data_IF_812515605210
#
_entry.id   IF_812515605210
#
_cell.length_a   1.000
_cell.length_b   1.000
_cell.length_c   1.000
_cell.angle_alpha   90.00
_cell.angle_beta   90.00
_cell.angle_gamma   90.00
#
_symmetry.space_group_name_H-M   'P 1'
#
loop_
_entity.id
_entity.type
_entity.pdbx_description
1 polymer ?
#
# COMPACT_ATOMS: atom_id res chain seq x y z
N UNK A 1 15.59 -27.04 5.87
CA UNK A 1 14.59 -26.90 5.04
C UNK A 1 14.44 -25.39 5.04
N UNK A 2 14.15 -24.83 3.36
CA UNK A 2 13.51 -23.56 3.10
C UNK A 2 12.32 -22.94 3.46
N UNK A 3 12.39 -21.79 4.20
CA UNK A 3 11.32 -20.89 5.04
C UNK A 3 10.32 -21.09 4.14
N UNK A 4 8.83 -21.09 4.52
CA UNK A 4 7.76 -21.18 3.59
C UNK A 4 7.27 -19.79 4.25
N UNK A 5 7.03 -18.45 3.11
CA UNK A 5 6.80 -17.43 3.49
C UNK A 5 5.55 -16.65 2.31
N UNK A 6 4.48 -16.63 2.68
CA UNK A 6 3.65 -15.70 2.54
C UNK A 6 3.57 -14.00 2.64
N UNK A 7 3.27 -13.40 1.52
CA UNK A 7 3.41 -12.00 1.00
C UNK A 7 1.53 -11.80 0.83
N UNK A 8 1.22 -10.67 2.11
CA UNK A 8 -0.07 -10.50 2.06
C UNK A 8 0.24 -8.69 2.06
N UNK A 9 -0.05 -8.45 1.11
CA UNK A 9 -1.16 -7.28 0.77
C UNK A 9 -2.15 -6.30 1.39
N UNK A 10 -2.09 -5.72 2.66
CA UNK A 10 -3.13 -5.72 3.45
C UNK A 10 -3.67 -3.58 3.18
N UNK A 11 -5.04 -3.68 2.66
CA UNK A 11 -5.32 -2.67 1.99
C UNK A 11 -6.80 -1.86 2.77
N UNK A 12 -6.44 -1.14 3.62
CA UNK A 12 -7.65 -0.80 4.50
C UNK A 12 -8.47 0.35 3.52
N UNK A 13 -9.45 -0.22 2.88
CA UNK A 13 -9.97 0.50 1.49
C UNK A 13 -11.44 1.68 2.04
N UNK A 14 -12.56 1.45 3.09
CA UNK A 14 -13.28 2.29 3.73
C UNK A 14 -13.34 1.84 5.31
N UNK A 15 -12.32 0.90 5.75
CA UNK A 15 -12.86 0.78 7.04
C UNK A 15 -12.50 1.78 7.85
N UNK A 16 -13.34 2.43 9.34
CA UNK A 16 -13.04 2.97 9.98
C UNK A 16 -12.12 3.55 10.71
N UNK A 17 -11.19 2.87 10.75
CA UNK A 17 -9.83 2.44 11.80
C UNK A 17 -8.25 2.69 11.13
N UNK A 18 -7.99 3.49 11.87
CA UNK A 18 -6.91 3.18 12.90
C UNK A 18 -7.21 4.07 14.01
N UNK A 19 -7.35 3.69 14.73
CA UNK A 19 -7.37 4.27 16.30
C UNK A 19 -6.01 5.49 16.65
N UNK A 20 -5.18 5.12 15.74
CA UNK A 20 -3.52 5.52 16.09
C UNK A 20 -3.49 6.66 15.46
N UNK A 21 -4.14 7.48 14.67
CA UNK A 21 -3.86 8.62 13.98
C UNK A 21 -4.96 9.91 14.61
N UNK A 22 -3.84 10.70 15.81
CA UNK A 22 -4.57 11.40 16.75
C UNK A 22 -4.71 12.88 15.88
N UNK A 23 -4.26 13.15 14.90
CA UNK A 23 -4.77 14.11 14.03
C UNK A 23 -5.60 13.89 13.56
N UNK A 24 -6.75 13.07 13.38
CA UNK A 24 -7.50 13.04 12.40
C UNK A 24 -8.79 12.79 12.74
N UNK A 25 -8.67 13.02 14.80
CA UNK A 25 -10.21 13.09 15.37
C UNK A 25 -11.24 13.65 14.72
N UNK A 26 -10.94 15.38 14.00
CA UNK A 26 -11.99 15.74 13.92
C UNK A 26 -12.69 15.34 12.30
N UNK A 27 -11.12 15.30 11.35
CA UNK A 27 -11.64 14.88 10.39
C UNK A 27 -12.24 13.60 10.27
N UNK A 28 -11.77 12.59 11.11
CA UNK A 28 -12.50 11.49 10.89
C UNK A 28 -13.75 11.26 11.02
N UNK A 29 -14.57 11.87 11.53
CA UNK A 29 -16.13 11.61 12.21
C UNK A 29 -16.57 11.85 10.66
N UNK A 30 -16.33 13.18 9.80
CA UNK A 30 -16.80 13.63 8.86
C UNK A 30 -16.35 12.40 7.89
N UNK A 31 -14.65 11.97 7.40
CA UNK A 31 -14.14 11.15 6.84
C UNK A 31 -14.55 9.65 6.68
N UNK A 32 -14.89 8.68 7.83
CA UNK A 32 -15.98 7.73 8.04
C UNK A 32 -17.06 8.29 7.51
N UNK A 33 -17.87 9.27 7.23
CA UNK A 33 -19.56 9.16 6.62
C UNK A 33 -18.72 9.11 5.02
N UNK A 34 -18.32 9.96 4.74
CA UNK A 34 -17.71 10.27 3.54
C UNK A 34 -17.35 8.87 2.96
N UNK A 35 -16.95 8.25 3.28
CA UNK A 35 -15.75 7.35 2.63
C UNK A 35 -16.81 5.83 2.68
N UNK A 36 -18.19 6.14 3.85
CA UNK A 36 -19.22 5.38 3.14
C UNK A 36 -20.46 5.83 2.13
N UNK A 37 -20.11 6.77 1.40
CA UNK A 37 -20.90 7.14 0.16
C UNK A 37 -21.04 6.51 -0.80
N UNK A 38 -21.77 6.20 -1.49
CA UNK A 38 -21.84 5.80 -3.59
C UNK A 38 -20.37 6.57 -3.78
N UNK A 39 -21.17 7.91 -3.87
CA UNK A 39 -20.16 8.83 -4.63
C UNK A 39 -18.65 8.31 -4.22
N UNK A 40 -18.12 8.34 -3.26
CA UNK A 40 -17.06 7.57 -2.74
C UNK A 40 -16.35 6.24 -3.37
N UNK A 41 -16.67 5.36 -3.03
CA UNK A 41 -16.38 4.49 -3.46
C UNK A 41 -16.24 4.16 -4.74
N UNK A 42 -17.27 4.71 -5.54
CA UNK A 42 -16.92 4.51 -7.15
C UNK A 42 -15.72 5.22 -7.47
N UNK A 43 -15.91 6.14 -6.92
CA UNK A 43 -14.36 7.14 -7.43
C UNK A 43 -13.20 6.19 -6.62
N UNK A 44 -13.02 6.23 -5.52
CA UNK A 44 -11.80 4.92 -5.01
C UNK A 44 -11.66 3.38 -5.73
N UNK A 45 -13.20 3.11 -6.16
CA UNK A 45 -12.79 1.85 -7.20
C UNK A 45 -12.56 1.98 -8.25
N UNK A 46 -12.77 3.44 -9.03
CA UNK A 46 -11.94 3.89 -10.43
C UNK A 46 -10.75 4.37 -10.21
N UNK A 47 -10.08 4.98 -8.93
CA UNK A 47 -9.02 5.19 -8.92
C UNK A 47 -7.86 3.56 -8.57
N UNK A 48 -8.40 2.52 -7.71
CA UNK A 48 -7.71 1.82 -7.27
C UNK A 48 -7.61 0.62 -8.57
N UNK A 49 -8.81 0.46 -9.68
CA UNK A 49 -8.14 0.12 -10.67
C UNK A 49 -7.28 0.35 -11.68
N UNK A 50 -7.58 2.08 -11.90
CA UNK A 50 -6.28 2.76 -12.75
C UNK A 50 -5.11 2.41 -12.19
N UNK A 51 -4.75 2.74 -11.28
CA UNK A 51 -3.74 2.33 -10.32
C UNK A 51 -3.34 1.38 -9.88
N UNK A 52 -3.19 1.53 -8.70
CA UNK A 52 -2.72 0.22 -7.16
C UNK A 52 -3.36 -1.29 -7.99
N UNK A 53 -4.60 -1.49 -8.88
CA UNK A 53 -4.74 -2.69 -9.43
C UNK A 53 -3.81 -3.02 -10.29
N UNK A 54 -3.59 -2.11 -11.37
CA UNK A 54 -2.62 -2.22 -12.37
C UNK A 54 -1.22 -2.79 -11.74
N UNK A 55 -0.78 -2.22 -11.00
CA UNK A 55 0.27 -2.37 -10.26
C UNK A 55 0.59 -3.44 -9.99
N UNK A 56 -0.48 -3.96 -9.27
CA UNK A 56 -0.72 -5.74 -8.67
C UNK A 56 -0.50 -6.70 -9.94
N UNK A 57 -1.86 -6.40 -10.89
CA UNK A 57 -1.75 -6.99 -11.83
C UNK A 57 -0.06 -7.15 -12.71
N UNK A 58 0.59 -5.71 -12.93
CA UNK A 58 1.88 -6.06 -13.52
C UNK A 58 2.79 -6.33 -12.69
N UNK A 59 2.79 -6.99 -11.47
CA UNK A 59 3.88 -7.68 -10.83
C UNK A 59 4.39 -8.90 -11.23
N UNK A 60 5.79 -8.95 -11.52
CA UNK A 60 6.53 -9.94 -12.89
C UNK A 60 6.18 -11.32 -11.82
N UNK A 61 6.09 -11.02 -9.98
CA UNK A 61 6.18 -12.08 -9.39
C UNK A 61 4.13 -12.05 -8.53
N UNK A 62 3.34 -13.02 -9.22
CA UNK A 62 2.31 -13.19 -8.48
C UNK A 62 1.84 -13.95 -7.49
N UNK A 63 2.93 -14.51 -7.00
CA UNK A 63 2.67 -15.45 -5.74
C UNK A 63 2.44 -13.97 -4.44
N UNK A 64 1.26 -13.37 -4.11
CA UNK A 64 1.12 -12.65 -2.92
C UNK A 64 -0.49 -12.69 -3.02
N UNK A 65 -0.91 -12.19 -1.72
CA UNK A 65 -2.21 -12.02 -1.60
C UNK A 65 -2.95 -10.39 -1.40
N UNK A 66 -3.47 -9.61 -2.00
CA UNK A 66 -4.02 -8.45 -1.44
C UNK A 66 -5.44 -8.56 -1.05
N UNK A 67 -5.65 -8.22 -0.15
CA UNK A 67 -6.17 -8.13 1.25
C UNK A 67 -7.19 -6.67 1.07
N UNK A 68 -8.27 -6.32 0.49
CA UNK A 68 -9.12 -4.67 0.59
C UNK A 68 -9.93 -5.04 1.63
N UNK A 69 -9.59 -4.20 2.41
CA UNK A 69 -10.78 -4.64 3.48
C UNK A 69 -11.71 -3.35 3.62
N UNK A 70 -12.72 -3.60 3.28
CA UNK A 70 -13.98 -2.44 3.82
C UNK A 70 -15.27 -2.58 4.73
N UNK A 71 -15.89 -1.76 4.94
CA UNK A 71 -17.00 -1.88 6.10
C UNK A 71 -18.30 -2.96 5.92
N UNK A 72 -18.55 -3.83 6.57
CA UNK A 72 -19.78 -4.53 6.15
C UNK A 72 -21.11 -3.86 5.86
N UNK A 73 -21.61 -2.80 6.29
CA UNK A 73 -22.36 -1.80 6.02
C UNK A 73 -22.43 -1.20 4.36
N UNK A 74 -21.39 -1.14 3.90
CA UNK A 74 -20.73 -1.00 2.68
C UNK A 74 -20.55 -2.20 1.41
N UNK A 75 -20.93 -3.28 1.95
CA UNK A 75 -20.85 -4.34 1.09
C UNK A 75 -21.33 -4.76 -0.36
N UNK A 76 -22.38 -3.85 -0.38
CA UNK A 76 -23.35 -4.06 -1.90
C UNK A 76 -22.84 -2.52 -2.55
N UNK A 77 -22.93 -1.55 -1.73
CA UNK A 77 -22.19 -0.50 -2.99
C UNK A 77 -20.67 -0.68 -3.28
N UNK A 78 -19.81 -1.62 -2.83
CA UNK A 78 -18.63 -2.13 -3.01
C UNK A 78 -18.72 -3.04 -4.76
N UNK A 79 -19.53 -4.21 -4.09
CA UNK A 79 -19.53 -4.91 -4.89
C UNK A 79 -20.56 -3.97 -6.38
N UNK A 80 -21.42 -3.58 -6.35
CA UNK A 80 -21.99 -2.77 -7.25
C UNK A 80 -21.24 -1.75 -8.13
N UNK A 81 -20.55 -1.17 -7.43
CA UNK A 81 -19.20 -0.21 -8.21
C UNK A 81 -18.07 -1.51 -8.61
N UNK A 82 -17.55 -2.50 -8.27
CA UNK A 82 -16.56 -3.33 -8.88
C UNK A 82 -17.22 -3.94 -10.19
N UNK A 83 -18.63 -4.43 -10.02
CA UNK A 83 -19.40 -5.31 -11.08
C UNK A 83 -19.04 -4.11 -11.99
N UNK A 84 -19.09 -3.00 -12.42
CA UNK A 84 -18.44 -1.63 -13.63
C UNK A 84 -16.91 -2.27 -14.27
N UNK A 85 -16.33 -3.11 -13.78
CA UNK A 85 -14.92 -3.31 -14.35
C UNK A 85 -14.93 -4.86 -14.38
N UNK A 86 -13.61 -4.98 -14.80
CA UNK A 86 -13.57 -6.48 -15.15
C UNK A 86 -13.30 -7.81 -13.78
N UNK A 87 -13.50 -8.67 -14.15
CA UNK A 87 -13.22 -9.61 -12.96
C UNK A 87 -11.65 -9.38 -12.04
N UNK A 88 -11.63 -9.48 -11.16
CA UNK A 88 -10.39 -8.93 -10.32
C UNK A 88 -9.73 -10.64 -10.20
N UNK A 89 -8.57 -10.33 -10.36
CA UNK A 89 -7.42 -11.91 -9.97
C UNK A 89 -7.66 -12.03 -8.61
N UNK A 90 -7.62 -13.65 -8.87
CA UNK A 90 -7.78 -14.57 -7.79
C UNK A 90 -6.71 -14.64 -6.52
N UNK A 91 -5.84 -13.61 -6.82
CA UNK A 91 -4.82 -13.40 -5.52
C UNK A 91 -5.20 -11.54 -5.08
N UNK A 92 -6.76 -10.92 -5.43
CA UNK A 92 -7.09 -9.64 -5.32
C UNK A 92 -8.34 -10.23 -4.35
N UNK A 93 -8.38 -9.81 -3.29
CA UNK A 93 -9.95 -10.27 -2.52
C UNK A 93 -10.04 -8.95 -1.42
N UNK A 94 -11.77 -8.45 -1.61
CA UNK A 94 -12.32 -7.50 -1.00
C UNK A 94 -12.91 -8.46 0.05
N UNK A 95 -13.01 -7.81 1.04
CA UNK A 95 -13.49 -8.42 2.30
C UNK A 95 -14.00 -7.58 2.86
N UNK A 96 -14.94 -7.72 3.79
CA UNK A 96 -15.33 -7.47 5.56
C UNK A 96 -14.58 -7.95 6.92
N UNK A 97 -14.27 -8.90 6.63
CA UNK A 97 -13.33 -9.79 7.57
C UNK A 97 -12.08 -10.02 6.90
N UNK A 98 -11.39 -8.84 7.15
CA UNK A 98 -9.63 -8.75 7.26
C UNK A 98 -9.18 -9.97 7.81
N UNK A 99 -9.26 -10.25 9.04
CA UNK A 99 -8.14 -10.42 9.85
C UNK A 99 -8.60 -11.93 9.71
N UNK A 100 -9.64 -12.72 9.84
CA UNK A 100 -10.08 -14.28 9.29
C UNK A 100 -9.58 -14.50 8.08
N UNK A 101 -9.75 -13.71 7.02
CA UNK A 101 -8.97 -14.12 5.60
C UNK A 101 -7.79 -13.99 5.58
N UNK A 102 -6.85 -13.34 6.44
CA UNK A 102 -5.53 -13.12 6.49
C UNK A 102 -5.14 -14.56 7.19
N UNK A 103 -6.07 -15.04 8.52
CA UNK A 103 -5.70 -15.94 9.33
C UNK A 103 -5.64 -17.22 8.42
N UNK A 104 -6.44 -17.17 7.80
CA UNK A 104 -7.01 -18.24 6.80
C UNK A 104 -5.54 -18.62 5.83
N UNK A 105 -5.55 -17.86 5.54
CA UNK A 105 -4.71 -17.57 4.44
C UNK A 105 -3.28 -18.39 4.82
N UNK A 106 -2.75 -17.66 5.86
CA UNK A 106 -1.48 -17.99 6.47
C UNK A 106 -1.03 -19.55 7.12
N UNK A 107 -1.90 -19.95 6.70
CA UNK A 107 -1.62 -21.32 7.38
C UNK A 107 -1.12 -22.12 6.58
N UNK A 108 0.03 -22.73 7.04
CA UNK A 108 0.79 -23.77 6.61
C UNK A 108 2.41 -22.97 6.11
N UNK A 109 2.42 -22.07 6.17
CA UNK A 109 3.76 -20.86 6.06
C UNK A 109 4.28 -21.09 7.43
N UNK A 110 5.43 -19.99 7.45
CA UNK A 110 6.56 -19.90 8.57
C UNK A 110 6.66 -18.99 8.84
N UNK A 111 6.32 -17.74 7.75
CA UNK A 111 6.65 -16.42 8.29
C UNK A 111 5.92 -15.44 6.96
N UNK A 112 4.96 -14.73 7.57
CA UNK A 112 4.27 -13.75 6.84
C UNK A 112 4.99 -12.18 6.61
N UNK A 113 5.13 -12.04 5.50
CA UNK A 113 5.35 -10.12 5.09
C UNK A 113 4.17 -9.44 5.21
N UNK A 114 3.82 -8.95 5.93
CA UNK A 114 2.53 -7.83 5.95
C UNK A 114 3.03 -6.18 5.03
N UNK A 115 2.98 -6.57 4.07
CA UNK A 115 3.26 -5.35 3.25
C UNK A 115 1.82 -4.21 3.05
N UNK A 116 2.06 -2.84 3.33
CA UNK A 116 1.14 -2.05 3.40
C UNK A 116 1.49 -0.96 2.19
N UNK A 117 -0.01 -0.64 1.85
CA UNK A 117 0.29 0.35 0.66
C UNK A 117 -0.98 1.09 1.04
N UNK A 118 -1.64 2.24 0.36
CA UNK A 118 -2.56 2.58 0.28
C UNK A 118 -3.55 2.55 -1.25
N UNK A 119 -4.46 2.30 -1.54
CA UNK A 119 -5.62 1.69 -2.57
C UNK A 119 -5.38 2.82 -4.11
N UNK A 120 -4.67 4.16 -3.44
CA UNK A 120 -4.46 5.00 -4.76
C UNK A 120 -2.98 4.50 -5.02
N UNK A 121 -1.82 3.92 -4.34
CA UNK A 121 -0.87 4.10 -5.14
C UNK A 121 -0.31 2.66 -5.66
N UNK A 122 1.05 3.03 -6.28
CA UNK A 122 1.38 1.94 -6.98
C UNK A 122 2.83 1.44 -6.62
N UNK A 123 3.38 0.04 -6.50
CA UNK A 123 4.08 -0.70 -6.44
C UNK A 123 5.38 -0.87 -8.05
N UNK A 124 6.67 -0.67 -7.76
CA UNK A 124 7.37 -1.31 -9.22
C UNK A 124 6.65 -2.37 -9.44
N UNK A 125 6.98 -3.00 -10.55
CA UNK A 125 6.66 -4.17 -11.15
C UNK A 125 7.53 -5.41 -10.80
N UNK A 126 8.37 -4.90 -10.00
CA UNK A 126 9.87 -6.15 -9.62
C UNK A 126 9.43 -6.26 -8.19
N UNK A 127 8.30 -5.05 -7.70
CA UNK A 127 8.44 -5.26 -5.69
C UNK A 127 8.43 -6.81 -5.14
N UNK A 128 7.64 -7.63 -5.70
CA UNK A 128 7.33 -8.70 -5.07
C UNK A 128 8.64 -9.69 -5.32
N UNK A 129 8.89 -9.73 -6.36
CA UNK A 129 10.14 -10.40 -6.41
C UNK A 129 11.71 -9.81 -5.64
N UNK A 130 11.82 -8.69 -5.38
CA UNK A 130 12.47 -7.94 -4.16
C UNK A 130 12.61 -8.24 -3.00
N UNK A 131 11.16 -8.43 -2.63
CA UNK A 131 10.58 -8.93 -1.68
C UNK A 131 11.02 -9.98 -1.05
N UNK A 132 11.06 -11.19 -1.91
CA UNK A 132 11.99 -12.81 -2.04
C UNK A 132 13.16 -12.96 -2.03
N UNK A 133 13.46 -12.10 -2.70
CA UNK A 133 14.85 -12.08 -3.11
C UNK A 133 15.81 -11.39 -1.67
N UNK A 134 15.05 -10.66 -0.77
CA UNK A 134 15.42 -10.50 0.46
C UNK A 134 15.86 -11.10 1.11
N UNK A 135 17.40 -11.40 2.00
CA UNK A 135 17.60 -12.47 2.76
C UNK A 135 16.77 -11.99 3.98
N UNK A 136 16.19 -12.81 4.63
CA UNK A 136 15.21 -13.49 5.57
C UNK A 136 16.73 -13.91 6.78
N UNK A 137 16.39 -12.97 8.11
CA UNK A 137 17.49 -13.10 9.20
C UNK A 137 16.23 -13.09 10.59
N UNK A 138 16.60 -13.76 11.68
CA UNK A 138 15.55 -14.23 12.76
C UNK A 138 15.60 -12.82 13.46
N UNK A 139 16.35 -12.23 13.56
CA UNK A 139 16.04 -10.35 14.14
C UNK A 139 15.00 -9.51 12.80
N UNK A 140 14.69 -9.87 11.46
CA UNK A 140 14.52 -9.16 10.93
C UNK A 140 12.81 -8.59 10.73
N UNK A 141 12.72 -7.61 11.53
CA UNK A 141 10.76 -7.42 11.59
C UNK A 141 10.46 -6.62 10.76
N UNK A 142 11.29 -5.31 9.76
CA UNK A 142 10.86 -4.56 8.43
C UNK A 142 11.63 -4.61 7.47
N UNK A 143 11.23 -4.65 6.10
CA UNK A 143 11.67 -4.32 5.18
C UNK A 143 11.23 -3.11 4.34
N UNK A 144 12.30 -1.94 3.93
CA UNK A 144 12.01 -0.41 3.92
C UNK A 144 11.67 0.15 2.55
N UNK A 145 10.82 0.42 1.86
CA UNK A 145 11.03 1.34 0.98
C UNK A 145 11.18 2.73 1.07
N UNK A 146 12.64 3.09 0.83
CA UNK A 146 13.16 4.59 1.37
C UNK A 146 12.67 4.98 -0.23
N UNK A 147 13.23 4.53 -1.05
CA UNK A 147 13.13 5.18 -2.66
C UNK A 147 11.86 5.25 -3.60
N UNK A 148 11.13 6.09 -4.01
CA UNK A 148 9.91 5.90 -5.07
C UNK A 148 9.92 7.27 -5.83
N UNK A 149 8.33 7.51 -6.59
CA UNK A 149 8.22 8.65 -7.13
C UNK A 149 7.09 9.43 -6.48
N UNK A 150 6.52 9.91 -6.99
CA UNK A 150 5.44 10.72 -6.30
C UNK A 150 4.93 11.32 -7.87
N UNK A 151 3.95 11.13 -8.60
CA UNK A 151 3.24 12.00 -9.45
C UNK A 151 1.74 12.16 -9.59
N UNK A 152 1.66 13.84 -9.78
CA UNK A 152 0.31 14.77 -10.25
C UNK A 152 -0.57 14.39 -11.24
N UNK A 153 -1.83 13.77 -11.33
CA UNK A 153 -2.46 13.63 -11.77
C UNK A 153 -2.48 15.23 -12.71
N UNK A 154 -3.14 15.43 -12.20
CA UNK A 154 -4.00 17.46 -13.04
C UNK A 154 -2.61 18.51 -13.31
N UNK A 155 -1.34 17.79 -12.99
CA UNK A 155 -0.04 19.13 -13.40
C UNK A 155 0.67 18.32 -14.44
N UNK A 156 0.41 17.20 -14.71
CA UNK A 156 1.50 15.96 -14.84
C UNK A 156 2.77 15.94 -14.60
N UNK A 157 3.19 16.15 -13.38
CA UNK A 157 4.30 16.14 -12.59
C UNK A 157 4.98 15.01 -12.11
N UNK A 158 6.18 15.02 -12.05
CA UNK A 158 6.87 13.72 -11.37
C UNK A 158 7.93 13.85 -10.50
N UNK A 159 7.87 13.76 -9.38
CA UNK A 159 9.36 14.13 -8.39
C UNK A 159 9.78 12.49 -8.45
N UNK A 160 11.06 12.77 -8.11
CA UNK A 160 11.42 11.27 -7.19
C UNK A 160 11.69 11.66 -5.60
N UNK A 161 11.35 10.88 -4.96
CA UNK A 161 11.08 10.94 -3.52
C UNK A 161 11.97 9.87 -2.51
N UNK A 162 12.95 10.54 -1.43
CA UNK A 162 13.66 9.71 -0.56
C UNK A 162 13.45 9.91 0.72
N UNK A 163 12.14 8.90 1.70
CA UNK A 163 12.40 9.18 2.75
C UNK A 163 12.71 8.23 3.70
N UNK A 164 13.19 9.01 5.11
CA UNK A 164 13.17 7.45 6.33
C UNK A 164 12.92 6.43 6.59
N UNK A 165 11.41 6.84 6.64
CA UNK A 165 10.42 6.07 7.42
C UNK A 165 9.27 5.94 6.06
N UNK A 166 8.70 6.01 4.80
CA UNK A 166 7.59 6.04 4.08
C UNK A 166 6.58 5.04 4.32
N UNK A 167 5.60 4.96 3.84
CA UNK A 167 4.18 4.13 4.35
C UNK A 167 4.21 3.22 3.42
N UNK A 168 5.50 3.16 2.95
CA UNK A 168 5.56 1.82 1.96
C UNK A 168 6.49 0.50 2.74
N UNK A 169 6.00 -0.38 3.19
CA UNK A 169 7.24 -1.11 4.19
C UNK A 169 6.25 -2.64 4.01
N UNK A 170 7.27 -3.29 4.09
CA UNK A 170 6.85 -5.15 4.60
C UNK A 170 7.24 -5.50 6.26
N UNK A 171 6.44 -5.84 6.98
CA UNK A 171 6.56 -6.00 8.76
C UNK A 171 6.22 -8.01 8.06
N UNK A 172 7.80 -8.25 9.24
CA UNK A 172 8.10 -9.31 8.97
C UNK A 172 7.81 -10.28 10.32
N UNK A 173 6.89 -10.82 9.86
CA UNK A 173 6.57 -12.47 11.54
C UNK A 173 6.54 -13.66 11.46
N UNK A 174 6.93 -14.28 12.08
CA UNK A 174 6.26 -15.35 12.53
C UNK A 174 5.43 -15.84 12.24
N UNK A 175 4.15 -16.98 11.50
CA UNK A 175 3.16 -17.18 11.20
C UNK A 175 2.26 -17.12 12.91
N UNK A 176 2.79 -17.41 14.00
CA UNK A 176 2.56 -18.13 15.00
C UNK A 176 2.40 -16.72 15.96
N UNK A 177 3.24 -15.47 15.99
CA UNK A 177 3.09 -14.26 16.41
C UNK A 177 2.28 -13.60 15.57
N UNK A 178 2.12 -13.23 14.35
CA UNK A 178 1.62 -12.99 13.56
C UNK A 178 -0.48 -13.33 14.25
N UNK A 179 -0.46 -14.65 14.16
CA UNK A 179 -1.85 -15.64 14.28
C UNK A 179 -2.15 -14.57 15.95
N UNK A 180 -1.17 -14.93 16.79
CA UNK A 180 -1.77 -15.13 18.31
C UNK A 180 -1.52 -12.76 18.46
N UNK A 181 -1.56 -12.12 17.67
CA UNK A 181 -2.42 -10.60 17.68
C UNK A 181 -0.76 -9.90 17.79
N UNK A 182 0.51 -10.54 17.91
CA UNK A 182 1.95 -9.55 17.90
C UNK A 182 2.14 -8.79 16.98
N UNK A 183 2.23 -7.27 17.27
CA UNK A 183 2.25 -6.73 15.73
C UNK A 183 3.52 -5.62 16.35
N UNK A 184 4.29 -5.47 15.48
CA UNK A 184 5.51 -4.13 15.87
C UNK A 184 4.99 -2.61 15.79
N UNK A 185 5.25 -2.05 16.34
CA UNK A 185 4.87 -0.87 17.05
C UNK A 185 5.60 -0.15 15.68
N UNK A 186 4.60 0.53 14.80
CA UNK A 186 4.78 1.38 13.84
C UNK A 186 4.89 2.91 14.55
N UNK A 187 4.75 3.07 15.63
CA UNK A 187 3.78 4.57 16.16
C UNK A 187 4.88 5.56 16.20
N UNK A 188 4.93 6.85 16.03
CA UNK A 188 3.68 6.89 15.17
C UNK A 188 3.48 6.82 14.39
N UNK A 189 2.62 6.07 13.36
CA UNK A 189 2.17 5.56 11.90
C UNK A 189 3.41 4.81 11.62
N UNK A 190 3.34 5.12 9.88
CA UNK A 190 4.76 4.95 9.24
C UNK A 190 6.12 5.37 10.12
N UNK A 191 6.29 6.05 10.71
CA UNK A 191 7.94 7.05 11.09
C UNK A 191 7.77 6.18 12.02
N UNK A 192 7.14 4.63 12.92
CA UNK A 192 8.27 3.81 13.95
C UNK A 192 8.38 2.72 13.22
N UNK A 193 8.35 2.72 11.97
CA UNK A 193 9.07 1.77 10.58
C UNK A 193 10.53 1.27 10.75
N UNK A 194 10.82 2.60 10.35
CA UNK A 194 12.40 2.74 10.49
C UNK A 194 13.30 2.38 12.31
N UNK A 195 12.23 2.29 13.12
CA UNK A 195 12.98 2.19 14.46
C UNK A 195 13.08 0.18 14.63
N UNK A 196 12.40 -0.08 13.81
CA UNK A 196 12.68 -1.42 13.88
C UNK A 196 13.90 -2.01 13.20
N UNK A 197 14.10 -3.54 13.43
CA UNK A 197 15.34 -3.80 12.41
C UNK A 197 14.96 -4.03 11.53
N UNK A 198 15.44 -3.44 10.54
CA UNK A 198 14.96 -3.55 8.79
C UNK A 198 16.36 -3.39 7.94
N UNK A 199 15.89 -4.35 6.95
CA UNK A 199 16.54 -3.99 5.44
C UNK A 199 15.87 -2.74 4.52
N UNK A 200 16.86 -2.08 3.89
CA UNK A 200 16.45 -1.28 3.62
C UNK A 200 16.16 -1.45 1.73
N UNK A 201 15.33 -1.78 0.69
CA UNK A 201 15.19 -1.77 -0.82
C UNK A 201 15.95 -1.08 -1.36
N UNK A 202 16.90 -0.87 -1.84
CA UNK A 202 17.59 0.59 -2.59
C UNK A 202 17.52 0.55 -4.19
N UNK A 203 16.32 0.57 -4.03
CA UNK A 203 15.53 0.76 -5.61
C UNK A 203 14.34 1.68 -5.43
N UNK A 204 13.73 2.53 -6.31
CA UNK A 204 12.49 3.55 -6.05
C UNK A 204 11.50 2.01 -6.74
N UNK A 205 11.09 1.45 -5.87
CA UNK A 205 9.69 0.68 -5.60
C UNK A 205 8.36 0.62 -5.44
N UNK A 206 8.23 2.49 -5.52
CA UNK A 206 6.62 3.03 -5.61
C UNK A 206 6.28 4.29 -6.04
N UNK A 207 5.04 4.72 -6.47
CA UNK A 207 4.84 5.61 -7.01
C UNK A 207 3.63 5.98 -6.19
N UNK A 208 3.62 7.06 -5.05
CA UNK A 208 2.43 7.88 -5.06
C UNK A 208 1.29 8.60 -6.03
N UNK A 209 0.72 8.21 -5.63
CA UNK A 209 -0.69 9.32 -6.98
C UNK A 209 -1.76 10.19 -6.29
N UNK A 210 -1.05 11.47 -6.70
CA UNK A 210 -1.59 12.61 -6.04
C UNK A 210 -2.67 13.01 -7.51
N UNK A 211 -4.13 13.19 -6.62
CA UNK A 211 -5.03 13.33 -7.27
C UNK A 211 -5.85 14.21 -6.08
N UNK A 212 -7.20 14.93 -6.94
CA UNK A 212 -7.60 16.41 -6.33
C UNK A 212 -8.43 15.77 -4.95
N UNK A 213 -8.44 14.48 -4.93
CA UNK A 213 -9.40 14.10 -3.23
C UNK A 213 -8.25 13.43 -2.95
N UNK A 214 -7.17 13.64 -2.59
CA UNK A 214 -6.12 13.14 -1.50
C UNK A 214 -6.58 13.91 -0.27
N UNK A 215 -6.93 13.26 0.55
CA UNK A 215 -6.71 14.08 2.04
C UNK A 215 -5.29 14.96 2.48
N UNK A 216 -4.07 13.66 2.48
CA UNK A 216 -3.22 14.21 3.48
C UNK A 216 -2.12 14.58 2.33
N UNK A 217 -2.24 14.62 1.46
CA UNK A 217 -0.63 14.84 0.19
C UNK A 217 -1.27 15.62 -0.34
N UNK A 218 -0.30 16.87 -1.15
CA UNK A 218 -0.28 17.62 -2.31
C UNK A 218 0.70 17.13 -2.67
N UNK A 219 1.66 17.77 -4.16
CA UNK A 219 2.49 17.52 -4.53
C UNK A 219 3.37 19.14 -3.90
N UNK A 220 2.79 19.90 -3.39
CA UNK A 220 3.78 21.29 -3.15
C UNK A 220 4.21 20.70 -1.76
N UNK A 221 3.22 19.93 -1.39
CA UNK A 221 3.37 19.97 0.58
C UNK A 221 4.35 18.87 0.59
N UNK A 222 4.64 18.01 -0.06
CA UNK A 222 5.47 17.13 -0.14
C UNK A 222 6.91 17.32 -1.02
N UNK A 223 6.92 18.85 -1.84
CA UNK A 223 8.28 19.09 -1.94
C UNK A 223 8.63 19.86 -0.78
N UNK A 224 7.97 20.54 -0.39
CA UNK A 224 8.44 21.68 0.99
C UNK A 224 8.86 20.43 1.95
N UNK A 225 8.56 19.59 2.49
CA UNK A 225 8.67 18.33 3.33
C UNK A 225 10.25 18.25 3.79
N UNK A 226 10.53 18.85 4.90
CA UNK A 226 12.57 19.04 5.22
C UNK A 226 12.88 17.72 5.21
N UNK A 227 11.62 16.92 5.64
CA UNK A 227 12.48 15.36 5.67
C UNK A 227 12.01 14.37 4.36
N UNK A 228 11.89 14.66 3.49
CA UNK A 228 11.53 14.14 2.68
C UNK A 228 12.80 14.36 1.44
N UNK A 229 13.62 14.22 0.89
CA UNK A 229 14.35 14.20 -0.52
C UNK A 229 13.34 14.50 -1.69
N UNK A 230 13.22 15.35 -2.36
CA UNK A 230 12.67 15.32 -3.51
C UNK A 230 13.44 15.67 -4.86
N UNK A 231 13.41 15.46 -5.89
CA UNK A 231 13.75 16.28 -7.24
C UNK A 231 12.59 15.84 -8.61
N UNK A 232 12.10 17.07 -8.80
CA UNK A 232 11.23 17.77 -10.11
C UNK A 232 12.05 16.68 -11.27
N UNK A 233 11.06 15.93 -12.25
CA UNK A 233 11.50 15.04 -13.02
C UNK A 233 11.04 15.49 -14.32
N UNK A 234 11.57 15.74 -15.57
CA UNK A 234 11.06 16.14 -16.96
C UNK A 234 10.88 15.56 -17.90
N UNK A 235 10.49 15.93 -19.25
CA UNK A 235 10.86 15.32 -20.45
C UNK A 235 10.72 14.03 -20.59
N UNK A 236 11.36 13.36 -21.07
CA UNK A 236 11.96 12.13 -21.97
C UNK A 236 12.24 10.76 -20.63
N UNK A 237 12.70 11.33 -19.14
CA UNK A 237 13.20 11.01 -18.37
C UNK A 237 11.87 10.63 -17.85
N UNK A 238 11.06 11.69 -17.39
CA UNK A 238 9.36 11.49 -16.52
C UNK A 238 8.55 10.11 -17.74
N UNK A 239 8.94 10.08 -19.11
CA UNK A 239 8.21 9.41 -19.96
C UNK A 239 8.57 8.11 -19.71
N UNK A 240 9.93 7.59 -19.38
CA UNK A 240 10.48 6.52 -19.14
C UNK A 240 10.10 5.98 -18.03
N UNK A 241 10.15 6.66 -16.75
CA UNK A 241 9.76 6.30 -15.41
C UNK A 241 7.94 5.95 -15.42
N UNK A 242 7.71 6.49 -16.56
CA UNK A 242 5.76 6.74 -15.51
C UNK A 242 5.88 5.50 -16.88
N UNK A 243 6.38 4.98 -17.76
CA UNK A 243 6.23 3.48 -18.79
C UNK A 243 6.72 2.72 -17.79
N UNK A 244 7.53 2.47 -16.32
CA UNK A 244 7.97 1.36 -16.03
C UNK A 244 6.22 1.37 -15.12
N UNK A 245 5.46 1.98 -14.80
CA UNK A 245 4.58 1.75 -14.05
C UNK A 245 3.49 1.71 -14.97
N UNK A 246 3.54 1.55 -16.19
CA UNK A 246 2.62 1.56 -16.94
C UNK A 246 1.48 2.26 -17.39
N UNK A 247 1.27 3.85 -16.87
CA UNK A 247 0.60 4.99 -16.96
C UNK A 247 0.93 5.32 -18.26
N UNK A 248 1.83 5.19 -19.48
CA UNK A 248 1.82 6.02 -20.59
C UNK A 248 2.54 5.19 -21.49
#
# INVERSE_FOLDING_TARGET
MENKIIMVIDIPFNVPENPFWPGFKDVYNDSKKLSQTKEWIEYRIEIFNKYTLRSLKNQTNQNFKCIMRYTKETEELVFNALSKYDKLPDNVIFTSDGDETIYSLIQGYDYIYHIRIDSDNMFSKDYIDILYKTSYYEELECILCQKGYMYEIEGDRLASMEHGSPSFYALVYTVDDFYFGFRHNTEPDHWGAAKLTHEVIDTHCYLVIVHEKNVSNSFKMVLDYPHIKTVEIFGDEKEKILKTFDLK
#
